data_IF_997375082074
#
_entry.id   IF_997375082074
#
_cell.length_a   1.000
_cell.length_b   1.000
_cell.length_c   1.000
_cell.angle_alpha   90.00
_cell.angle_beta   90.00
_cell.angle_gamma   90.00
#
_symmetry.space_group_name_H-M   'P 1'
#
loop_
_entity.id
_entity.type
_entity.pdbx_description
1 polymer ?
#
# COMPACT_ATOMS: atom_id res chain seq x y z
N UNK A 1 20.97 4.37 10.64
CA UNK A 1 19.56 4.96 10.79
C UNK A 1 19.03 3.99 11.85
N UNK A 2 18.45 4.58 12.93
CA UNK A 2 17.56 4.44 13.71
C UNK A 2 16.30 3.68 12.75
N UNK A 3 15.77 2.31 14.03
CA UNK A 3 14.61 1.76 13.72
C UNK A 3 13.05 2.75 13.36
N UNK A 4 13.14 4.18 13.92
CA UNK A 4 12.63 4.67 14.18
C UNK A 4 12.93 5.95 12.98
N UNK A 5 13.71 6.20 12.57
CA UNK A 5 13.85 6.72 11.68
C UNK A 5 14.03 5.91 10.34
N UNK A 6 14.01 5.04 10.21
CA UNK A 6 13.65 3.40 8.99
C UNK A 6 12.13 3.83 8.81
N UNK A 7 11.46 3.53 9.93
CA UNK A 7 9.64 3.79 9.94
C UNK A 7 9.77 4.89 9.03
N UNK A 8 10.05 6.40 9.96
CA UNK A 8 9.52 7.59 9.23
C UNK A 8 10.05 7.60 7.86
N UNK A 9 11.43 7.27 7.31
CA UNK A 9 11.75 7.48 6.13
C UNK A 9 10.62 6.55 5.38
N UNK A 10 10.41 5.03 5.26
CA UNK A 10 9.26 4.29 4.73
C UNK A 10 8.38 4.93 4.87
N UNK A 11 7.64 5.89 5.86
CA UNK A 11 6.29 6.27 5.64
C UNK A 11 6.13 7.50 4.79
N UNK A 12 7.08 8.53 4.81
CA UNK A 12 7.45 9.81 3.74
C UNK A 12 7.57 9.21 2.93
N UNK A 13 8.09 8.04 2.37
CA UNK A 13 8.34 7.75 0.78
C UNK A 13 6.89 6.90 0.41
N UNK A 14 6.12 6.36 0.85
CA UNK A 14 4.86 5.79 1.17
C UNK A 14 3.80 6.98 0.78
N UNK A 15 3.50 7.00 -0.93
CA UNK A 15 2.40 8.18 -1.27
C UNK A 15 1.46 8.47 -0.01
N UNK A 16 0.33 9.25 0.06
CA UNK A 16 -0.41 9.96 1.24
C UNK A 16 -1.64 9.13 0.33
N UNK A 17 -2.71 9.02 1.35
CA UNK A 17 -4.33 8.57 0.86
C UNK A 17 -4.28 9.30 -0.47
N UNK A 18 -5.19 8.66 -1.47
CA UNK A 18 -5.70 9.16 -2.30
C UNK A 18 -6.76 10.42 -2.65
N UNK A 19 -6.82 11.07 -2.64
CA UNK A 19 -7.86 12.20 -3.00
C UNK A 19 -8.87 11.92 -4.02
N UNK A 20 -10.25 12.38 -4.09
CA UNK A 20 -10.97 11.99 -4.89
C UNK A 20 -10.71 12.77 -6.05
N UNK A 21 -9.88 14.30 -5.85
CA UNK A 21 -9.39 15.39 -6.99
C UNK A 21 -8.36 14.57 -7.51
N UNK A 22 -7.45 13.90 -7.00
CA UNK A 22 -6.62 12.81 -7.60
C UNK A 22 -6.95 11.98 -8.70
N UNK A 23 -8.24 11.62 -8.17
CA UNK A 23 -8.80 10.46 -9.46
C UNK A 23 -8.68 11.30 -10.58
N UNK A 24 -10.06 12.04 -10.53
CA UNK A 24 -10.22 12.82 -11.22
C UNK A 24 -9.27 12.99 -12.38
N UNK A 25 -7.61 13.50 -11.78
CA UNK A 25 -6.87 13.59 -12.38
C UNK A 25 -6.63 12.31 -13.59
N UNK A 26 -6.81 11.34 -13.23
CA UNK A 26 -6.55 10.29 -13.76
C UNK A 26 -7.87 9.96 -14.98
N UNK A 27 -8.88 10.76 -14.88
CA UNK A 27 -10.25 10.43 -15.03
C UNK A 27 -11.22 9.49 -14.48
N UNK A 28 -10.76 8.95 -13.56
CA UNK A 28 -11.93 8.01 -12.66
C UNK A 28 -12.72 9.10 -11.77
N UNK A 29 -13.85 8.76 -12.13
CA UNK A 29 -15.11 9.55 -11.19
C UNK A 29 -15.21 8.40 -10.17
N UNK A 30 -15.03 9.30 -8.76
CA UNK A 30 -15.30 8.44 -7.40
C UNK A 30 -15.87 9.15 -6.37
N UNK A 31 -16.74 8.56 -5.34
CA UNK A 31 -17.01 9.23 -4.54
C UNK A 31 -16.36 8.88 -3.55
N UNK A 32 -16.80 10.14 -2.49
CA UNK A 32 -15.67 10.13 -1.35
C UNK A 32 -15.39 8.42 -0.56
N UNK A 33 -16.30 7.76 -0.25
CA UNK A 33 -16.18 6.73 -0.03
C UNK A 33 -15.44 5.63 -0.89
N UNK A 34 -15.45 5.75 -1.88
CA UNK A 34 -14.97 5.39 -3.27
C UNK A 34 -13.54 5.45 -3.32
N UNK A 35 -12.78 6.40 -2.83
CA UNK A 35 -11.69 7.38 -2.85
C UNK A 35 -11.07 6.50 -1.78
N UNK A 36 -11.68 6.23 -0.78
CA UNK A 36 -11.11 5.67 0.88
C UNK A 36 -10.41 4.93 0.61
N UNK A 37 -12.00 3.57 -0.23
CA UNK A 37 -11.66 2.52 -0.28
C UNK A 37 -10.48 1.99 -1.49
N UNK A 38 -10.00 2.84 -2.67
CA UNK A 38 -9.30 2.81 -2.96
C UNK A 38 -7.63 3.12 -2.42
N UNK A 39 -7.68 4.30 -1.51
CA UNK A 39 -6.82 4.56 -0.86
C UNK A 39 -6.28 3.53 -0.07
N UNK A 40 -6.88 2.70 1.02
CA UNK A 40 -6.79 1.63 1.20
C UNK A 40 -6.10 0.18 0.85
N UNK A 41 -6.78 0.20 -0.58
CA UNK A 41 -6.18 -0.75 -1.80
C UNK A 41 -4.63 -0.64 -2.06
N UNK A 42 -4.43 0.71 -2.28
CA UNK A 42 -2.88 1.03 -2.58
C UNK A 42 -2.15 1.24 -1.26
N UNK A 43 -2.72 1.09 -0.10
CA UNK A 43 -1.53 1.44 1.35
C UNK A 43 -1.89 -0.03 1.36
N UNK A 44 -2.38 -1.23 1.02
CA UNK A 44 -1.88 -2.66 1.28
C UNK A 44 -1.35 -3.17 0.22
N UNK A 45 -1.39 -1.90 -1.08
CA UNK A 45 -0.02 -2.98 -2.03
C UNK A 45 1.09 -2.55 -1.39
N UNK A 46 1.30 -0.93 -1.14
CA UNK A 46 2.30 -0.02 -1.09
C UNK A 46 3.16 -1.09 0.41
N UNK A 47 2.56 -1.58 1.42
CA UNK A 47 2.87 -2.22 2.98
C UNK A 47 3.19 -3.75 2.38
N UNK A 48 2.89 -3.79 1.43
CA UNK A 48 3.23 -5.78 0.90
C UNK A 48 4.80 -5.45 0.57
N UNK A 49 5.00 -4.34 -0.08
CA UNK A 49 6.22 -3.96 -1.05
C UNK A 49 7.24 -3.63 0.45
N UNK A 50 6.67 -2.66 1.45
CA UNK A 50 7.98 -1.69 2.28
C UNK A 50 7.97 -3.42 3.33
N UNK A 51 6.90 -4.20 3.98
CA UNK A 51 7.09 -5.06 4.20
C UNK A 51 7.97 -6.32 4.07
N UNK A 52 7.76 -6.45 2.65
CA UNK A 52 8.80 -7.62 2.38
C UNK A 52 10.35 -6.76 1.77
N UNK A 53 10.34 -5.45 1.59
CA UNK A 53 11.82 -4.72 2.05
C UNK A 53 12.35 -4.66 3.06
N UNK A 54 11.74 -5.09 4.32
CA UNK A 54 12.08 -5.07 5.76
C UNK A 54 12.69 -6.16 6.21
N UNK A 55 11.81 -7.39 5.68
CA UNK A 55 12.09 -8.94 5.46
C UNK A 55 13.54 -8.66 4.85
N UNK A 56 13.92 -8.55 3.99
CA UNK A 56 14.92 -8.90 2.83
C UNK A 56 16.28 -7.70 3.73
N UNK A 57 15.97 -6.55 3.97
CA UNK A 57 17.33 -5.87 3.94
C UNK A 57 17.46 -5.49 5.39
N UNK A 58 16.31 -5.64 6.54
CA UNK A 58 16.57 -5.21 8.19
C UNK A 58 16.79 -6.58 9.40
N UNK A 59 17.70 -6.84 10.22
CA UNK A 59 17.80 -7.95 10.58
C UNK A 59 16.91 -7.96 12.01
N UNK A 60 16.42 -9.22 11.68
CA UNK A 60 15.43 -9.39 12.74
C UNK A 60 15.15 -8.83 13.87
N UNK A 61 15.63 -8.79 14.75
CA UNK A 61 15.91 -8.04 16.00
C UNK A 61 15.54 -6.53 16.15
N UNK A 62 15.25 -5.63 14.73
CA UNK A 62 14.79 -4.28 14.48
C UNK A 62 13.32 -4.53 13.88
N UNK A 63 12.81 -5.50 13.18
CA UNK A 63 11.68 -5.89 12.27
C UNK A 63 10.33 -4.99 13.14
N UNK A 64 10.22 -6.08 13.98
CA UNK A 64 8.88 -5.30 14.80
C UNK A 64 9.22 -4.03 15.20
N UNK A 65 10.20 -3.45 15.67
CA UNK A 65 10.13 -2.13 16.30
C UNK A 65 10.29 -0.71 15.08
N UNK A 66 9.96 -1.61 13.65
CA UNK A 66 10.37 -0.61 12.71
C UNK A 66 9.03 -0.70 12.37
N UNK A 67 7.98 -1.83 12.13
CA UNK A 67 6.72 -2.12 11.47
C UNK A 67 5.71 -1.23 12.66
N UNK A 68 5.80 -1.67 14.04
CA UNK A 68 5.28 -1.20 15.11
C UNK A 68 5.18 0.47 15.06
N UNK A 69 6.41 1.07 14.73
CA UNK A 69 6.40 2.53 14.43
C UNK A 69 6.06 3.27 13.02
N UNK A 70 6.11 2.34 12.17
CA UNK A 70 5.03 2.38 10.77
C UNK A 70 3.56 2.69 10.77
N UNK A 71 3.14 1.57 11.43
CA UNK A 71 1.92 1.03 11.75
C UNK A 71 1.03 2.48 12.39
N UNK A 72 2.18 2.79 14.03
CA UNK A 72 1.53 4.04 14.62
C UNK A 72 1.47 5.05 13.87
N UNK A 73 2.58 5.37 12.91
CA UNK A 73 2.64 6.68 11.73
C UNK A 73 1.01 6.67 10.94
N UNK A 74 0.71 5.54 10.53
CA UNK A 74 -0.23 5.47 9.53
C UNK A 74 -1.34 5.38 10.49
N UNK A 75 -1.47 5.16 11.75
CA UNK A 75 -2.90 5.26 12.65
C UNK A 75 -2.81 6.69 12.96
N UNK A 76 -2.21 7.62 12.99
CA UNK A 76 -2.20 8.39 13.30
C UNK A 76 -2.42 9.84 12.61
N UNK A 77 -1.87 9.30 11.74
CA UNK A 77 -2.04 10.37 10.11
C UNK A 77 -2.85 10.42 9.49
N UNK A 78 -3.37 8.99 8.71
CA UNK A 78 -4.37 8.64 7.96
C UNK A 78 -5.58 7.88 8.73
N UNK A 79 -5.26 6.95 9.66
CA UNK A 79 -6.74 6.60 9.86
C UNK A 79 -7.31 7.22 10.99
N UNK A 80 -6.90 7.97 11.81
CA UNK A 80 -7.59 8.63 13.35
C UNK A 80 -8.61 9.74 12.23
N UNK A 81 -7.69 10.84 11.24
CA UNK A 81 -8.30 11.59 10.37
C UNK A 81 -9.62 10.88 9.26
N UNK A 82 -9.75 9.69 9.10
CA UNK A 82 -10.72 8.84 8.60
C UNK A 82 -10.23 9.02 6.86
N UNK A 83 -8.75 9.29 6.67
CA UNK A 83 -9.01 8.52 4.74
C UNK A 83 -9.03 7.51 4.53
N UNK A 84 -8.69 6.80 5.13
CA UNK A 84 -8.97 5.48 4.66
C UNK A 84 -9.78 4.51 4.93
N UNK A 85 -11.15 4.74 5.61
CA UNK A 85 -12.75 4.51 5.43
C UNK A 85 -12.96 4.50 6.75
N UNK A 86 -13.95 4.47 7.53
CA UNK A 86 -14.76 4.67 8.62
C UNK A 86 -14.52 2.84 9.56
N UNK A 87 -13.85 1.91 8.95
CA UNK A 87 -13.55 0.52 9.28
C UNK A 87 -12.63 1.09 10.98
N UNK A 88 -12.09 -0.28 11.41
CA UNK A 88 -11.02 0.17 12.81
C UNK A 88 -9.74 -0.68 11.89
N UNK A 89 -8.52 0.08 12.64
CA UNK A 89 -7.36 -0.81 12.54
C UNK A 89 -6.97 -2.08 12.12
N UNK A 90 -7.98 -2.78 13.28
CA UNK A 90 -8.19 -4.18 13.53
C UNK A 90 -8.12 -4.87 12.46
N UNK A 91 -9.54 -4.42 11.78
CA UNK A 91 -10.43 -5.19 11.09
C UNK A 91 -9.43 -4.87 9.48
N UNK A 92 -8.63 -3.70 9.15
CA UNK A 92 -7.68 -3.86 8.32
C UNK A 92 -6.31 -4.26 7.79
N UNK A 93 -5.59 -4.37 10.13
CA UNK A 93 -4.37 -5.68 9.69
C UNK A 93 -4.93 -7.08 9.18
N UNK A 94 -6.31 -7.34 9.44
CA UNK A 94 -6.87 -8.89 9.33
C UNK A 94 -6.94 -8.82 7.34
N UNK A 95 -7.18 -7.97 6.87
CA UNK A 95 -7.31 -7.47 5.27
C UNK A 95 -6.36 -7.31 4.83
N UNK A 96 -4.92 -6.67 5.61
CA UNK A 96 -3.67 -6.35 5.02
C UNK A 96 -3.05 -7.98 4.80
N UNK A 97 -3.16 -8.60 5.83
CA UNK A 97 -2.60 -9.87 6.31
C UNK A 97 -3.01 -10.85 4.60
N UNK A 98 -4.70 -10.42 4.60
CA UNK A 98 -4.92 -11.31 3.76
C UNK A 98 -4.27 -10.97 1.98
N UNK A 99 -4.52 -9.95 1.93
CA UNK A 99 -3.66 -9.64 1.00
C UNK A 99 -2.10 -10.15 0.84
N UNK A 100 -1.59 -9.02 1.96
CA UNK A 100 -0.12 -9.84 1.67
C UNK A 100 0.07 -11.54 1.57
N UNK A 101 -0.56 -12.22 1.68
CA UNK A 101 -0.45 -13.37 1.39
C UNK A 101 -1.28 -14.00 0.03
N UNK A 102 -1.80 -13.36 -0.75
CA UNK A 102 -2.88 -13.31 -1.97
C UNK A 102 -1.05 -12.75 -2.55
N UNK A 103 -0.55 -11.85 -2.72
CA UNK A 103 0.69 -11.22 -3.47
C UNK A 103 2.00 -12.13 -2.72
N UNK A 104 2.13 -12.41 -2.10
CA UNK A 104 2.90 -13.02 -1.94
C UNK A 104 2.96 -14.41 -2.67
N UNK A 105 1.85 -15.20 -3.07
CA UNK A 105 1.65 -16.44 -3.53
C UNK A 105 1.89 -16.18 -5.32
N UNK A 106 0.79 -14.96 -5.48
CA UNK A 106 1.43 -14.23 -6.97
C UNK A 106 2.96 -14.19 -7.84
N UNK A 107 3.74 -13.60 -6.22
CA UNK A 107 4.81 -13.62 -6.89
C UNK A 107 5.97 -14.39 -6.36
N UNK A 108 5.61 -15.42 -5.62
CA UNK A 108 6.54 -16.39 -5.56
C UNK A 108 6.38 -17.56 -5.95
N UNK A 109 4.65 -18.47 -6.60
CA UNK A 109 4.52 -19.13 -7.14
C UNK A 109 3.88 -19.12 -8.56
N UNK A 110 3.70 -18.07 -9.03
CA UNK A 110 3.13 -17.79 -10.23
C UNK A 110 4.36 -16.81 -11.19
N UNK A 111 5.38 -16.26 -10.07
CA UNK A 111 6.57 -15.81 -10.93
C UNK A 111 5.95 -14.03 -11.30
N UNK A 112 4.37 -13.47 -11.03
CA UNK A 112 3.96 -11.75 -11.15
C UNK A 112 4.42 -11.00 -10.90
N UNK A 113 4.91 -10.14 -11.78
CA UNK A 113 5.81 -9.37 -12.09
C UNK A 113 4.80 -8.12 -11.28
N UNK A 114 5.75 -7.00 -10.45
CA UNK A 114 5.60 -5.64 -9.76
C UNK A 114 4.09 -5.53 -10.72
N UNK A 115 4.21 -5.15 -11.91
CA UNK A 115 3.24 -4.51 -13.03
C UNK A 115 2.10 -5.61 -12.35
N UNK A 116 2.48 -6.85 -12.77
CA UNK A 116 1.37 -7.65 -12.82
C UNK A 116 0.46 -7.60 -11.42
N UNK A 117 1.37 -7.49 -10.50
CA UNK A 117 0.28 -6.88 -9.07
C UNK A 117 -0.65 -6.00 -9.19
N UNK A 118 0.15 -4.96 -9.64
CA UNK A 118 -0.89 -3.13 -10.11
C UNK A 118 -2.33 -3.79 -10.83
N UNK A 119 -1.97 -5.14 -11.31
CA UNK A 119 -3.32 -5.06 -12.17
C UNK A 119 -4.14 -6.13 -11.58
N UNK A 120 -3.95 -7.39 -11.06
CA UNK A 120 -4.26 -7.95 -10.09
C UNK A 120 -5.12 -6.82 -8.97
N UNK A 121 -4.30 -5.69 -8.81
CA UNK A 121 -5.22 -5.37 -7.20
C UNK A 121 -6.21 -4.61 -8.03
N UNK A 122 -5.64 -3.23 -9.59
CA UNK A 122 -6.87 -2.70 -10.15
C UNK A 122 -8.26 -3.69 -10.50
N UNK A 123 -7.65 -5.45 -10.89
CA UNK A 123 -9.36 -6.13 -11.20
C UNK A 123 -9.50 -6.56 -10.05
N UNK A 124 -9.26 -6.44 -8.44
CA UNK A 124 -9.76 -6.38 -7.85
C UNK A 124 -10.31 -5.38 -7.01
N UNK A 125 -10.22 -4.47 -7.45
CA UNK A 125 -10.88 -3.00 -7.15
C UNK A 125 -12.10 -3.17 -7.61
N UNK A 126 -12.42 -3.50 -9.05
CA UNK A 126 -13.16 -3.67 -9.84
C UNK A 126 -13.85 -4.46 -9.58
N UNK A 127 -13.73 -5.42 -9.11
CA UNK A 127 -14.54 -6.84 -8.39
C UNK A 127 -15.49 -6.30 -7.06
N UNK A 128 -14.41 -5.30 -6.42
CA UNK A 128 -15.47 -4.83 -5.31
C UNK A 128 -15.93 -3.52 -5.73
N UNK A 129 -16.69 -3.30 -6.76
CA UNK A 129 -17.12 -2.23 -7.20
C UNK A 129 -16.48 -0.59 -6.89
N UNK A 130 -15.37 -0.69 -6.45
CA UNK A 130 -14.83 0.69 -6.22
C UNK A 130 -14.35 1.46 -7.21
N UNK A 131 -14.04 0.79 -8.44
CA UNK A 131 -14.07 1.66 -10.02
C UNK A 131 -14.96 0.80 -10.96
N UNK A 132 -14.96 1.47 -11.98
CA UNK A 132 -15.49 0.89 -13.08
C UNK A 132 -15.13 -0.15 -13.67
N UNK A 133 -15.23 -1.07 -14.50
CA UNK A 133 -14.75 -1.65 -15.29
C UNK A 133 -14.37 -1.01 -16.36
N UNK A 134 -14.70 0.38 -16.87
CA UNK A 134 -14.07 1.05 -18.15
C UNK A 134 -12.94 2.11 -17.50
N UNK A 135 -12.62 1.95 -15.77
CA UNK A 135 -11.83 2.67 -15.08
C UNK A 135 -10.72 1.59 -15.06
N UNK A 136 -10.50 0.41 -15.16
CA UNK A 136 -9.74 -0.94 -14.80
C UNK A 136 -8.27 -0.11 -15.44
N UNK A 137 -8.16 0.38 -16.58
CA UNK A 137 -6.50 0.82 -17.24
C UNK A 137 -6.06 1.25 -16.89
N UNK A 138 -7.19 2.66 -16.40
CA UNK A 138 -6.94 4.08 -15.55
C UNK A 138 -6.46 4.08 -14.38
N UNK A 139 -6.65 3.11 -13.82
CA UNK A 139 -6.22 2.63 -12.28
C UNK A 139 -4.68 1.62 -12.07
N UNK A 140 -4.99 1.19 -13.39
CA UNK A 140 -3.85 0.32 -13.42
C UNK A 140 -2.34 1.20 -13.51
N UNK A 141 -2.49 2.43 -14.49
CA UNK A 141 -1.75 3.76 -14.65
C UNK A 141 -1.17 4.17 -13.27
N UNK A 142 -2.11 4.62 -12.39
CA UNK A 142 -2.41 5.30 -11.37
C UNK A 142 -1.61 4.08 -9.93
N UNK A 143 -1.72 2.79 -10.08
CA UNK A 143 -1.23 1.87 -9.16
C UNK A 143 0.74 1.72 -9.54
N UNK A 144 0.83 2.00 -10.63
CA UNK A 144 2.21 2.16 -11.26
C UNK A 144 2.73 3.17 -10.44
N UNK A 145 1.89 4.24 -10.73
CA UNK A 145 2.95 5.87 -10.28
C UNK A 145 2.66 5.59 -8.30
N UNK A 146 1.49 5.13 -8.00
CA UNK A 146 1.42 5.14 -6.66
C UNK A 146 1.94 3.47 -5.56
N UNK A 147 3.30 2.99 -6.31
CA UNK A 147 3.64 2.19 -5.72
C UNK A 147 5.68 1.64 -6.10
N UNK A 148 6.03 3.01 -5.31
CA UNK A 148 7.60 2.52 -5.41
C UNK A 148 8.03 1.63 -4.67
N UNK A 149 8.00 0.30 -5.46
CA UNK A 149 8.34 -1.02 -4.68
C UNK A 149 10.13 -0.74 -4.42
N UNK A 150 10.67 -0.29 -5.23
CA UNK A 150 12.12 -0.36 -5.91
C UNK A 150 12.57 0.92 -4.72
N UNK A 151 11.75 1.73 -4.17
CA UNK A 151 12.71 2.75 -3.64
C UNK A 151 12.47 2.28 -2.08
N UNK A 152 11.61 1.24 -1.96
CA UNK A 152 11.45 0.77 -0.18
C UNK A 152 12.82 0.25 0.05
N UNK A 153 13.20 -0.82 -1.16
CA UNK A 153 14.44 -1.74 -1.12
C UNK A 153 15.45 -0.56 -0.61
N UNK A 154 15.34 0.32 -1.34
CA UNK A 154 16.69 1.33 -1.34
C UNK A 154 16.63 2.13 -0.28
N UNK A 155 15.60 2.59 0.46
CA UNK A 155 15.77 3.31 1.87
C UNK A 155 16.76 2.36 2.77
N UNK A 156 16.05 0.88 2.90
CA UNK A 156 16.28 -0.20 3.61
C UNK A 156 18.52 -0.39 3.07
N UNK A 157 18.38 -0.63 2.22
CA UNK A 157 19.97 -0.99 2.04
C UNK A 157 20.83 0.34 2.96
N UNK A 158 20.59 1.17 3.29
CA UNK A 158 21.35 2.28 3.95
C UNK A 158 21.45 1.98 5.63
N UNK A 159 20.31 0.88 5.68
CA UNK A 159 20.26 0.70 7.37
C UNK A 159 20.43 -0.80 7.41
N UNK A 160 20.79 -1.51 6.55
CA UNK A 160 21.44 -2.99 7.01
C UNK A 160 22.48 -3.41 6.62
#
# INVERSE_FOLDING_TARGET
MTPAEAAAALFNAMPPPITVSQLEEYGIEASESAAQSVAREILSLNLYWVLAAIDAHIPTKYRSTIEDALFESIQKEWWSPGKLGADTWNEYHSELTERRKRYAHLVDQEGVSHMGICAETASLMEDHGFISSEDREKMLVLLIDYAPAAEYGRLLDEVG
#
